data_IF_054746952551
#
_entry.id   IF_054746952551
#
_cell.length_a   1.000
_cell.length_b   1.000
_cell.length_c   1.000
_cell.angle_alpha   90.00
_cell.angle_beta   90.00
_cell.angle_gamma   90.00
#
_symmetry.space_group_name_H-M   'P 1'
#
loop_
_entity.id
_entity.type
_entity.pdbx_description
1 polymer ?
#
# COMPACT_ATOMS: atom_id res chain seq x y z
N UNK A 1 -16.06 -22.94 13.32
CA UNK A 1 -15.31 -23.59 13.13
C UNK A 1 -13.79 -23.73 13.46
N UNK A 2 -13.31 -24.26 14.05
CA UNK A 2 -11.78 -23.81 14.90
C UNK A 2 -10.84 -24.49 13.60
N UNK A 3 -10.57 -23.35 12.66
CA UNK A 3 -9.19 -24.12 11.87
C UNK A 3 -7.83 -23.95 12.99
N UNK A 4 -7.39 -25.79 12.27
CA UNK A 4 -5.84 -26.27 12.99
C UNK A 4 -5.00 -25.09 12.53
N UNK A 5 -4.29 -23.95 13.49
CA UNK A 5 -3.52 -23.56 13.29
C UNK A 5 -2.20 -23.94 12.87
N UNK A 6 -1.75 -24.00 11.78
CA UNK A 6 -0.36 -24.21 11.18
C UNK A 6 0.70 -23.06 11.80
N UNK A 7 1.44 -23.52 12.82
CA UNK A 7 2.54 -22.79 13.18
C UNK A 7 3.76 -23.00 12.35
N UNK A 8 4.12 -22.09 11.69
CA UNK A 8 5.54 -21.93 10.93
C UNK A 8 6.90 -23.22 12.08
N UNK A 9 7.42 -24.29 11.16
CA UNK A 9 8.65 -24.50 12.08
C UNK A 9 9.56 -23.91 12.47
N UNK A 10 10.34 -23.99 13.00
CA UNK A 10 11.94 -23.42 13.35
C UNK A 10 12.36 -22.56 12.32
N UNK A 11 12.39 -23.41 11.21
CA UNK A 11 13.43 -23.20 10.09
C UNK A 11 12.65 -21.56 9.04
N UNK A 12 11.36 -21.75 9.27
CA UNK A 12 10.34 -21.16 8.25
C UNK A 12 10.47 -19.96 9.19
N UNK A 13 9.96 -19.68 10.51
CA UNK A 13 10.01 -19.07 11.49
C UNK A 13 11.36 -17.94 11.23
N UNK A 14 12.80 -18.69 11.22
CA UNK A 14 13.95 -17.75 11.36
C UNK A 14 13.33 -16.95 9.71
N UNK A 15 13.36 -17.69 8.34
CA UNK A 15 12.91 -17.22 7.57
C UNK A 15 12.09 -15.93 7.30
N UNK A 16 10.59 -16.38 7.95
CA UNK A 16 10.37 -15.00 7.90
C UNK A 16 10.43 -13.77 8.73
N UNK A 17 11.33 -13.96 9.88
CA UNK A 17 12.04 -13.00 10.39
C UNK A 17 13.01 -12.31 9.61
N UNK A 18 13.70 -12.89 8.68
CA UNK A 18 14.88 -12.50 7.93
C UNK A 18 14.26 -11.52 6.97
N UNK A 19 12.91 -11.95 6.55
CA UNK A 19 12.08 -11.57 4.97
C UNK A 19 11.87 -9.89 5.80
N UNK A 20 11.28 -10.13 6.96
CA UNK A 20 10.20 -8.89 7.61
C UNK A 20 11.81 -7.78 7.97
N UNK A 21 12.70 -8.57 8.12
CA UNK A 21 13.94 -7.39 8.35
C UNK A 21 14.34 -6.56 7.09
N UNK A 22 14.67 -7.81 6.28
CA UNK A 22 14.70 -7.20 4.86
C UNK A 22 14.03 -6.00 4.49
N UNK A 23 12.66 -6.34 4.39
CA UNK A 23 11.94 -5.38 4.23
C UNK A 23 11.93 -3.55 4.87
N UNK A 24 11.92 -3.62 6.54
CA UNK A 24 11.88 -3.32 6.96
C UNK A 24 13.45 -2.40 6.93
N UNK A 25 14.55 -2.96 6.86
CA UNK A 25 15.59 -2.25 6.89
C UNK A 25 15.97 -1.68 5.28
N UNK A 26 15.19 -2.24 4.28
CA UNK A 26 15.00 -1.46 2.64
C UNK A 26 14.39 -0.21 2.53
N UNK A 27 12.88 -0.37 3.63
CA UNK A 27 12.33 0.95 3.80
C UNK A 27 12.84 1.97 4.63
N UNK A 28 13.12 1.53 5.67
CA UNK A 28 13.88 2.47 6.78
C UNK A 28 15.18 3.35 5.83
N UNK A 29 15.73 2.78 5.20
CA UNK A 29 17.10 3.11 4.80
C UNK A 29 16.99 4.19 4.03
N UNK A 30 15.63 4.35 3.27
CA UNK A 30 15.25 5.37 2.06
C UNK A 30 14.34 6.46 2.83
N UNK A 31 13.55 6.21 4.11
CA UNK A 31 13.44 6.79 5.00
C UNK A 31 14.29 7.92 5.11
N UNK A 32 15.41 7.85 5.65
CA UNK A 32 16.62 8.33 5.92
C UNK A 32 16.68 9.66 5.02
N UNK A 33 16.37 9.37 3.58
CA UNK A 33 16.75 10.24 2.76
C UNK A 33 15.44 11.01 2.38
N UNK A 34 14.65 10.24 3.36
CA UNK A 34 12.60 11.19 2.57
C UNK A 34 12.92 12.78 2.03
N UNK A 35 13.30 13.35 3.09
CA UNK A 35 13.47 14.78 2.86
C UNK A 35 14.21 15.27 1.89
N UNK A 36 15.04 14.66 1.13
CA UNK A 36 15.66 14.95 -0.05
C UNK A 36 15.35 14.56 -0.92
N UNK A 37 14.49 13.54 -1.17
CA UNK A 37 13.66 12.99 -2.28
C UNK A 37 12.29 13.68 -2.43
N UNK A 38 11.78 14.21 -1.52
CA UNK A 38 10.76 15.44 -1.49
C UNK A 38 10.91 16.92 -1.96
N UNK A 39 12.08 16.97 -1.53
CA UNK A 39 12.85 18.38 -1.84
C UNK A 39 12.57 18.30 -3.12
N UNK A 40 13.57 17.31 -3.99
CA UNK A 40 13.91 16.75 -5.29
C UNK A 40 12.47 16.93 -6.09
N UNK A 41 10.97 16.55 -5.53
CA UNK A 41 9.73 16.33 -6.43
C UNK A 41 9.43 17.86 -6.37
N UNK A 42 9.90 18.78 -5.86
CA UNK A 42 9.29 19.96 -5.78
C UNK A 42 10.28 20.87 -6.57
N UNK A 43 11.26 20.31 -6.75
CA UNK A 43 12.72 21.46 -7.66
C UNK A 43 11.69 21.64 -8.92
N UNK A 44 11.11 22.45 -8.95
CA UNK A 44 11.00 23.14 -10.80
C UNK A 44 11.91 23.36 -11.55
N UNK A 45 13.06 23.98 -11.41
CA UNK A 45 14.17 23.85 -12.07
C UNK A 45 14.38 22.70 -12.82
N UNK A 46 14.02 21.81 -12.02
CA UNK A 46 14.22 20.21 -13.31
C UNK A 46 12.69 19.77 -13.69
N UNK A 47 13.80 18.54 -15.03
CA UNK A 47 12.38 18.69 -15.58
C UNK A 47 11.30 17.37 -15.08
N UNK A 48 10.28 17.51 -15.62
CA UNK A 48 8.94 17.00 -14.60
C UNK A 48 8.93 15.54 -14.73
N UNK A 49 9.53 14.98 -15.90
CA UNK A 49 9.80 13.49 -16.00
C UNK A 49 10.86 12.86 -15.37
N UNK A 50 12.50 13.16 -15.26
CA UNK A 50 13.30 13.55 -14.01
C UNK A 50 12.71 13.55 -12.71
N UNK A 51 11.96 14.32 -12.31
CA UNK A 51 11.29 14.38 -10.95
C UNK A 51 10.39 13.42 -10.71
N UNK A 52 9.70 12.83 -11.91
CA UNK A 52 8.99 11.91 -11.32
C UNK A 52 9.43 10.72 -11.65
N UNK A 53 10.44 10.01 -12.10
CA UNK A 53 11.35 9.16 -12.18
C UNK A 53 12.25 8.96 -10.89
N UNK A 54 12.44 9.93 -10.34
CA UNK A 54 13.61 9.90 -9.41
C UNK A 54 12.55 9.58 -7.79
N UNK A 55 10.95 10.16 -7.91
CA UNK A 55 10.42 10.36 -6.63
C UNK A 55 9.79 8.68 -6.96
N UNK A 56 9.46 8.30 -8.12
CA UNK A 56 8.63 6.84 -7.63
C UNK A 56 9.81 5.87 -8.19
N UNK A 57 11.30 5.86 -8.66
CA UNK A 57 11.90 4.97 -8.04
C UNK A 57 12.79 4.57 -6.99
N UNK A 58 13.36 6.15 -6.74
CA UNK A 58 13.99 6.03 -5.73
C UNK A 58 13.55 6.85 -3.87
N UNK A 59 12.09 7.09 -4.18
CA UNK A 59 11.09 7.05 -3.28
C UNK A 59 9.78 5.91 -3.20
N UNK A 60 9.24 5.91 -3.58
CA UNK A 60 8.10 5.21 -3.90
C UNK A 60 8.50 3.77 -4.01
N UNK A 61 9.13 3.58 -4.80
CA UNK A 61 9.60 1.55 -4.78
C UNK A 61 10.41 1.58 -4.34
N UNK A 62 11.31 2.49 -3.63
CA UNK A 62 12.36 1.83 -2.57
C UNK A 62 11.89 1.31 -1.37
N UNK A 63 11.01 2.55 -0.76
CA UNK A 63 10.33 2.40 -0.05
C UNK A 63 9.31 1.33 0.60
N UNK A 64 7.86 1.23 -0.61
CA UNK A 64 7.64 -0.19 -0.49
C UNK A 64 7.31 -1.26 -1.46
N UNK A 65 8.19 -1.09 -2.68
CA UNK A 65 8.17 -2.23 -4.13
C UNK A 65 9.61 -3.06 -3.56
N UNK A 66 10.61 -2.38 -3.19
CA UNK A 66 11.92 -3.07 -3.46
C UNK A 66 12.50 -4.15 -2.40
N UNK A 67 12.14 -4.12 -0.89
CA UNK A 67 12.26 -4.81 0.13
C UNK A 67 11.62 -5.87 -0.62
N UNK A 68 10.07 -6.13 -0.68
CA UNK A 68 8.82 -6.93 -1.02
C UNK A 68 9.85 -7.81 -2.62
N UNK A 69 10.41 -7.37 -3.55
CA UNK A 69 10.84 -7.67 -4.44
C UNK A 69 12.25 -8.32 -4.39
N UNK A 70 13.02 -7.60 -3.76
CA UNK A 70 14.39 -8.45 -3.12
C UNK A 70 14.02 -9.79 -2.43
N UNK A 71 13.08 -9.95 -1.25
CA UNK A 71 12.83 -10.77 -0.61
C UNK A 71 12.14 -12.19 -1.84
N UNK A 72 11.40 -11.52 -2.50
CA UNK A 72 10.56 -12.66 -3.05
C UNK A 72 11.38 -13.15 -4.55
N UNK A 73 12.64 -12.79 -4.81
CA UNK A 73 13.90 -13.45 -6.00
C UNK A 73 14.73 -14.05 -4.66
N UNK A 74 15.01 -13.67 -3.60
CA UNK A 74 15.62 -14.21 -2.35
C UNK A 74 15.15 -15.86 -2.10
N UNK A 75 13.51 -15.50 -2.15
CA UNK A 75 12.86 -17.24 -1.73
C UNK A 75 12.93 -17.44 -2.72
N UNK A 76 12.49 -17.32 -4.15
CA UNK A 76 12.23 -17.61 -5.82
C UNK A 76 10.74 -17.70 -5.12
N UNK A 77 10.05 -17.11 -4.93
CA UNK A 77 8.06 -16.39 -4.75
C UNK A 77 7.86 -15.64 -5.57
N UNK A 78 7.41 -16.43 -6.64
CA UNK A 78 6.45 -15.49 -7.50
C UNK A 78 6.04 -14.09 -6.75
N UNK A 79 5.08 -13.11 -7.37
CA UNK A 79 4.32 -12.66 -6.94
C UNK A 79 3.01 -12.84 -7.05
N UNK A 80 2.65 -13.89 -7.98
CA UNK A 80 1.34 -14.36 -8.24
C UNK A 80 1.07 -15.23 -6.85
N UNK A 81 2.07 -15.84 -5.89
CA UNK A 81 2.01 -16.25 -4.79
C UNK A 81 1.18 -15.62 -3.30
N UNK A 82 1.15 -14.16 -3.72
CA UNK A 82 0.32 -13.53 -3.20
C UNK A 82 -1.11 -13.20 -3.34
N UNK A 83 -1.85 -13.79 -4.21
CA UNK A 83 -3.11 -13.49 -4.28
C UNK A 83 -3.04 -12.78 -5.97
N UNK A 84 -2.25 -12.26 -6.64
CA UNK A 84 -2.33 -11.63 -7.98
C UNK A 84 -3.02 -13.09 -8.94
N UNK A 85 -4.62 -13.36 -8.83
CA UNK A 85 -4.56 -13.68 -9.76
C UNK A 85 -6.46 -14.07 -10.18
N UNK A 86 -7.19 -14.05 -10.64
CA UNK A 86 -8.28 -14.14 -11.34
C UNK A 86 -9.55 -15.02 -10.45
N UNK A 87 -9.65 -15.56 -8.94
CA UNK A 87 -10.29 -16.00 -8.28
C UNK A 87 -10.78 -15.21 -7.51
N UNK A 88 -12.28 -15.79 -7.40
CA UNK A 88 -12.76 -14.28 -6.49
C UNK A 88 -12.73 -12.91 -7.09
N UNK A 89 -12.28 -12.40 -7.84
CA UNK A 89 -11.79 -10.97 -8.00
C UNK A 89 -12.48 -10.66 -7.72
N UNK A 90 -14.44 -10.33 -8.50
CA UNK A 90 -14.96 -9.35 -8.26
C UNK A 90 -15.98 -9.14 -6.94
N UNK A 91 -15.86 -10.07 -6.19
CA UNK A 91 -15.68 -9.95 -4.89
C UNK A 91 -14.92 -9.07 -3.97
N UNK A 92 -13.25 -9.59 -4.07
CA UNK A 92 -12.22 -9.03 -3.68
C UNK A 92 -11.77 -7.43 -4.26
N UNK A 93 -12.65 -7.07 -5.69
CA UNK A 93 -12.54 -5.69 -5.63
C UNK A 93 -13.63 -4.89 -5.24
N UNK A 94 -15.12 -5.29 -5.19
CA UNK A 94 -16.10 -4.73 -4.67
C UNK A 94 -16.11 -4.18 -3.03
N UNK A 95 -15.73 -5.42 -2.59
CA UNK A 95 -15.68 -5.49 -1.27
C UNK A 95 -14.54 -4.65 -0.45
N UNK A 96 -13.52 -4.81 -1.13
CA UNK A 96 -12.12 -3.64 -0.91
C UNK A 96 -12.80 -2.44 -0.96
N UNK A 97 -13.06 -1.78 -1.91
CA UNK A 97 -14.13 -0.84 -2.04
C UNK A 97 -15.16 -0.32 -1.08
N UNK A 98 -15.76 -1.40 -0.71
CA UNK A 98 -16.31 -1.33 0.60
C UNK A 98 -16.24 -0.55 1.66
N UNK A 99 -14.87 -1.27 2.33
CA UNK A 99 -13.83 -0.80 2.98
C UNK A 99 -13.51 1.15 2.98
N UNK A 100 -13.73 2.02 1.58
CA UNK A 100 -13.44 2.76 1.37
C UNK A 100 -14.81 3.72 2.32
N UNK A 101 -15.92 3.31 2.52
CA UNK A 101 -16.67 3.89 2.75
C UNK A 101 -16.54 4.97 4.22
N UNK A 102 -16.30 4.48 5.36
CA UNK A 102 -15.73 5.54 6.61
C UNK A 102 -14.98 6.41 6.21
N UNK A 103 -14.35 5.69 5.66
CA UNK A 103 -13.02 6.65 5.54
C UNK A 103 -13.77 7.92 4.27
N UNK A 104 -14.77 7.58 3.51
CA UNK A 104 -15.23 8.55 2.79
C UNK A 104 -16.10 9.66 3.16
N UNK A 105 -17.04 9.19 3.85
CA UNK A 105 -17.61 9.51 4.56
C UNK A 105 -16.87 10.73 5.45
N UNK A 106 -16.35 10.42 6.30
CA UNK A 106 -15.59 11.51 6.96
C UNK A 106 -14.83 12.66 5.68
N UNK A 107 -14.27 12.29 4.80
CA UNK A 107 -13.76 13.15 4.09
C UNK A 107 -14.41 13.76 3.36
N UNK A 108 -15.57 13.05 3.55
CA UNK A 108 -16.98 13.84 2.88
C UNK A 108 -17.13 15.43 3.59
N UNK A 109 -17.89 14.68 4.85
CA UNK A 109 -17.89 15.80 6.12
C UNK A 109 -17.28 16.70 6.01
N UNK A 110 -15.86 16.38 6.17
CA UNK A 110 -14.56 17.65 6.21
C UNK A 110 -14.21 18.73 5.10
N UNK A 111 -14.88 18.34 4.06
CA UNK A 111 -15.03 18.74 2.85
C UNK A 111 -13.71 18.62 1.89
N UNK A 112 -13.21 17.59 2.48
CA UNK A 112 -11.91 16.93 1.47
C UNK A 112 -12.08 16.55 0.33
N UNK A 113 -13.03 16.14 -0.51
CA UNK A 113 -13.31 15.55 -1.42
C UNK A 113 -13.71 16.39 -2.64
N UNK A 114 -12.74 15.99 -3.83
CA UNK A 114 -12.77 16.62 -4.75
C UNK A 114 -13.14 16.02 -6.08
N UNK A 115 -13.16 16.56 -7.07
CA UNK A 115 -13.54 15.74 -8.87
C UNK A 115 -12.96 15.03 -8.49
N UNK A 116 -13.28 13.55 -8.88
CA UNK A 116 -12.48 12.29 -9.08
C UNK A 116 -11.61 12.48 -10.07
N UNK A 117 -10.07 11.80 -9.68
CA UNK A 117 -9.43 11.84 -10.70
C UNK A 117 -8.22 10.35 -10.41
N UNK A 118 -7.91 9.13 -11.14
CA UNK A 118 -7.07 8.25 -10.36
C UNK A 118 -5.67 9.25 -9.96
N UNK A 119 -4.94 8.80 -9.09
CA UNK A 119 -3.38 9.78 -8.47
C UNK A 119 -3.87 11.23 -8.67
N UNK A 120 -4.95 11.73 -8.68
CA UNK A 120 -5.52 13.48 -8.10
C UNK A 120 -4.04 13.95 -7.11
N UNK A 121 -4.29 13.58 -6.07
CA UNK A 121 -3.32 13.74 -4.59
C UNK A 121 -1.91 13.55 -5.33
N UNK A 122 -1.42 13.25 -5.92
CA UNK A 122 -0.31 13.21 -6.44
C UNK A 122 0.61 14.71 -6.74
N UNK A 123 1.76 15.03 -5.90
CA UNK A 123 2.22 16.15 -6.73
C UNK A 123 2.50 16.57 -7.53
N UNK A 124 3.04 16.04 -8.74
CA UNK A 124 3.07 15.73 -9.89
C UNK A 124 1.35 15.71 -11.27
N UNK A 125 0.86 15.06 -10.64
CA UNK A 125 -0.41 14.50 -11.35
C UNK A 125 -0.96 16.14 -12.24
N UNK A 126 -0.68 16.69 -12.17
CA UNK A 126 -1.60 18.04 -12.55
C UNK A 126 -0.36 18.70 -13.64
N UNK A 127 0.60 18.50 -13.27
CA UNK A 127 1.68 18.86 -14.08
C UNK A 127 1.55 17.75 -15.19
N UNK A 128 1.26 16.52 -14.61
CA UNK A 128 1.30 15.77 -16.45
C UNK A 128 0.03 15.95 -17.11
N UNK A 129 -1.18 16.18 -16.59
CA UNK A 129 -2.70 16.50 -17.15
C UNK A 129 -2.13 17.92 -17.95
N UNK A 130 -1.26 18.73 -17.94
CA UNK A 130 -1.00 19.83 -18.77
C UNK A 130 -0.03 19.34 -20.00
N UNK A 131 1.09 18.00 -20.14
CA UNK A 131 1.67 17.50 -20.74
C UNK A 131 1.23 17.37 -22.13
N UNK A 132 2.15 16.88 -22.91
CA UNK A 132 1.39 16.10 -24.42
C UNK A 132 0.78 14.67 -23.92
N UNK A 133 0.49 14.33 -24.57
CA UNK A 133 -0.72 12.64 -24.63
C UNK A 133 1.01 11.43 -24.33
N UNK A 134 1.70 11.69 -25.05
CA UNK A 134 2.68 10.44 -24.49
C UNK A 134 3.37 10.38 -23.31
N UNK A 135 3.69 11.89 -22.70
CA UNK A 135 4.53 12.19 -21.97
C UNK A 135 3.30 11.83 -20.43
N UNK A 136 2.13 12.61 -20.75
CA UNK A 136 1.21 12.61 -19.75
C UNK A 136 0.86 10.45 -19.40
N UNK A 137 0.53 10.16 -21.05
CA UNK A 137 0.27 8.63 -20.44
C UNK A 137 1.74 7.43 -19.94
N UNK A 138 2.69 8.10 -19.97
CA UNK A 138 3.78 7.49 -19.55
C UNK A 138 3.66 7.74 -18.43
N UNK A 139 3.64 9.11 -17.58
CA UNK A 139 3.74 9.24 -16.00
C UNK A 139 2.97 8.67 -15.38
N UNK A 140 1.48 8.98 -16.17
CA UNK A 140 0.81 8.07 -15.38
C UNK A 140 0.97 6.70 -15.39
N UNK A 141 0.92 6.04 -16.21
CA UNK A 141 1.61 4.58 -15.96
C UNK A 141 2.93 4.22 -14.76
N UNK A 142 3.81 5.21 -14.97
CA UNK A 142 4.54 5.00 -13.79
C UNK A 142 4.41 5.22 -12.50
N UNK A 143 3.02 6.30 -12.38
CA UNK A 143 2.47 6.33 -11.20
C UNK A 143 1.41 5.55 -10.64
N UNK A 144 0.86 4.56 -11.19
CA UNK A 144 0.09 3.96 -11.41
C UNK A 144 0.84 2.35 -10.72
N UNK A 145 2.26 2.21 -12.00
CA UNK A 145 2.78 1.12 -11.15
C UNK A 145 3.63 1.21 -9.67
N UNK A 146 3.97 2.50 -9.17
CA UNK A 146 4.57 2.41 -8.38
C UNK A 146 3.97 2.68 -6.67
N UNK A 147 2.89 4.01 -7.10
CA UNK A 147 1.95 3.91 -6.12
C UNK A 147 0.14 3.49 -6.12
N UNK A 148 0.08 2.63 -7.04
CA UNK A 148 -1.00 1.94 -7.55
C UNK A 148 -0.39 0.83 -7.29
N UNK A 149 0.57 -0.15 -7.82
CA UNK A 149 0.42 -1.47 -7.74
C UNK A 149 1.38 -1.40 -6.14
N UNK A 150 2.83 -1.03 -5.96
CA UNK A 150 3.90 -1.32 -5.58
C UNK A 150 3.16 -1.27 -4.24
N UNK A 151 2.32 -0.14 -3.49
CA UNK A 151 1.86 0.58 -2.46
C UNK A 151 0.91 -0.31 -1.80
N UNK A 152 0.05 -0.77 -2.74
CA UNK A 152 -1.37 -2.04 -2.22
C UNK A 152 -0.61 -3.31 -2.60
N UNK A 153 0.45 -3.92 -3.24
CA UNK A 153 0.70 -4.97 -3.33
C UNK A 153 2.04 -5.18 -1.72
N UNK A 154 2.12 -4.15 -1.48
CA UNK A 154 3.36 -4.31 -0.61
C UNK A 154 2.86 -4.66 0.98
N UNK A 155 1.72 -4.29 1.24
CA UNK A 155 0.74 -4.72 2.32
C UNK A 155 0.45 -5.53 1.97
N UNK A 156 0.02 -6.40 1.35
CA UNK A 156 -0.53 -8.01 0.77
C UNK A 156 1.04 -8.86 1.27
N UNK A 157 1.95 -8.54 0.49
CA UNK A 157 3.31 -9.67 0.56
C UNK A 157 3.95 -9.00 2.37
N UNK A 158 3.86 -7.99 3.54
CA UNK A 158 3.95 -7.94 4.69
C UNK A 158 2.69 -8.58 4.99
N UNK A 159 1.63 -8.55 5.31
CA UNK A 159 0.97 -9.45 5.70
C UNK A 159 0.71 -10.87 5.33
N UNK A 160 1.18 -11.16 4.51
CA UNK A 160 0.86 -12.84 4.07
C UNK A 160 2.19 -13.59 5.31
N UNK A 161 3.41 -12.58 5.28
CA UNK A 161 4.32 -13.26 6.07
C UNK A 161 4.10 -12.90 7.35
N UNK A 162 3.74 -12.20 8.24
CA UNK A 162 3.56 -11.36 9.12
C UNK A 162 2.90 -12.03 9.91
N UNK A 163 1.46 -12.40 9.29
CA UNK A 163 0.08 -13.01 9.49
C UNK A 163 0.74 -14.99 9.71
N UNK A 164 1.50 -15.85 8.39
CA UNK A 164 2.26 -16.89 9.26
C UNK A 164 2.92 -16.48 9.77
N UNK A 165 4.22 -15.57 10.70
CA UNK A 165 4.42 -15.56 11.52
C UNK A 165 3.83 -16.20 12.91
N UNK A 166 2.61 -14.97 12.51
CA UNK A 166 2.15 -14.92 14.02
C UNK A 166 0.29 -15.12 13.48
N UNK A 167 0.17 -16.79 13.51
CA UNK A 167 -1.08 -17.24 13.18
C UNK A 167 -2.10 -16.76 13.80
N UNK A 168 -3.46 -16.60 13.35
CA UNK A 168 -4.46 -16.10 14.24
C UNK A 168 -5.96 -17.49 13.81
N UNK A 169 -6.38 -17.75 15.14
CA UNK A 169 -7.49 -18.66 14.66
C UNK A 169 -9.10 -17.97 14.35
N UNK A 170 -8.63 -16.32 14.67
CA UNK A 170 -9.84 -16.10 13.92
C UNK A 170 -10.28 -15.40 12.62
N UNK A 171 -11.51 -15.46 12.20
CA UNK A 171 -11.88 -15.32 10.97
C UNK A 171 -11.68 -13.99 10.34
N UNK A 172 -11.78 -12.60 11.42
CA UNK A 172 -11.94 -11.14 11.06
C UNK A 172 -10.80 -10.88 12.15
N UNK A 173 -10.06 -11.55 12.91
CA UNK A 173 -8.71 -10.66 13.22
C UNK A 173 -7.43 -11.64 12.67
N UNK A 174 -6.69 -10.68 12.32
CA UNK A 174 -5.32 -11.09 11.60
C UNK A 174 -4.11 -10.21 11.81
N UNK A 175 -3.00 -10.83 12.53
CA UNK A 175 -1.81 -10.01 12.77
C UNK A 175 -0.82 -9.55 11.93
N UNK A 176 -1.25 -9.96 10.50
CA UNK A 176 -0.15 -8.82 9.44
C UNK A 176 -1.19 -8.15 9.12
N UNK A 177 -2.32 -7.86 9.10
CA UNK A 177 -3.34 -7.12 8.80
C UNK A 177 -3.40 -5.80 9.69
N UNK A 178 -3.24 -6.14 11.01
CA UNK A 178 -3.10 -5.35 12.27
C UNK A 178 -1.90 -4.39 11.98
N UNK A 179 -0.78 -5.33 11.77
CA UNK A 179 0.11 -4.85 12.13
C UNK A 179 0.79 -3.53 10.72
N UNK A 180 -0.02 -3.78 9.61
CA UNK A 180 0.31 -3.05 8.31
C UNK A 180 -0.72 -1.82 8.51
N UNK A 181 -2.17 -2.12 8.97
CA UNK A 181 -2.77 -0.86 9.57
C UNK A 181 -1.65 0.00 9.94
N UNK A 182 -1.34 -0.12 10.83
CA UNK A 182 -0.64 0.40 12.25
C UNK A 182 0.43 1.51 11.65
N UNK A 183 1.14 0.07 10.72
CA UNK A 183 1.98 0.56 9.96
C UNK A 183 2.25 1.74 8.78
N UNK A 184 1.09 1.52 8.24
CA UNK A 184 0.08 2.98 7.11
C UNK A 184 0.39 4.04 8.04
N UNK A 185 -0.61 4.12 9.36
CA UNK A 185 -0.84 5.37 10.05
C UNK A 185 0.34 5.83 10.62
N UNK A 186 1.52 5.12 10.87
CA UNK A 186 2.76 5.91 11.16
C UNK A 186 3.56 6.28 10.15
N UNK A 187 3.60 5.70 8.68
CA UNK A 187 4.10 6.49 7.89
C UNK A 187 3.65 7.22 6.90
N UNK A 188 2.09 7.21 7.43
CA UNK A 188 1.58 8.75 6.45
C UNK A 188 1.13 9.68 7.16
N UNK A 189 1.45 9.48 9.19
CA UNK A 189 1.55 10.54 9.83
C UNK A 189 0.32 10.77 10.44
N UNK A 190 -0.77 10.10 9.65
CA UNK A 190 -1.77 10.18 10.12
C UNK A 190 -2.13 10.09 11.98
N UNK A 191 -1.55 10.28 12.65
CA UNK A 191 -1.46 10.47 13.95
C UNK A 191 -1.84 11.35 14.83
N UNK A 192 -2.79 11.45 15.88
CA UNK A 192 -2.82 12.83 16.80
C UNK A 192 -4.03 12.25 17.52
N UNK A 193 -4.00 13.53 18.54
CA UNK A 193 -4.53 13.55 19.98
C UNK A 193 -6.29 13.85 19.90
N UNK A 194 -6.46 14.71 19.26
CA UNK A 194 -7.83 15.56 18.94
C UNK A 194 -8.80 14.93 18.40
N UNK A 195 -10.08 14.64 19.14
CA UNK A 195 -11.07 13.61 17.97
C UNK A 195 -11.17 13.72 17.02
N UNK A 196 -10.48 14.32 16.15
CA UNK A 196 -10.94 14.29 14.85
C UNK A 196 -10.25 14.12 14.20
N UNK A 197 -8.24 14.02 14.50
CA UNK A 197 -7.21 13.37 13.98
C UNK A 197 -7.16 12.03 14.67
N UNK A 198 -8.06 11.39 15.30
CA UNK A 198 -8.60 10.38 15.74
C UNK A 198 -9.28 9.70 15.24
N UNK A 199 -10.82 10.31 14.95
CA UNK A 199 -11.39 9.41 13.85
C UNK A 199 -11.17 9.48 12.51
N UNK A 200 -9.88 10.44 11.90
CA UNK A 200 -8.96 9.69 10.61
C UNK A 200 -8.43 8.85 10.86
N UNK A 201 -7.78 8.65 11.91
CA UNK A 201 -6.75 7.59 12.36
C UNK A 201 -8.06 6.09 11.94
N UNK A 202 -9.03 6.32 12.28
CA UNK A 202 -9.57 4.84 13.12
C UNK A 202 -10.18 4.78 11.74
N UNK A 203 -10.78 5.47 10.55
CA UNK A 203 -10.71 5.76 9.35
C UNK A 203 -10.42 4.84 8.65
N UNK A 204 -8.69 5.65 8.43
CA UNK A 204 -7.44 4.54 7.32
C UNK A 204 -7.03 3.67 8.63
N UNK A 205 -7.41 2.83 9.56
CA UNK A 205 -7.35 1.60 9.95
C UNK A 205 -8.37 0.57 9.41
N UNK A 206 -9.67 0.99 9.72
CA UNK A 206 -10.65 0.49 9.05
C UNK A 206 -10.40 -0.30 7.28
N UNK A 207 -10.17 1.00 7.01
CA UNK A 207 -9.89 0.85 5.02
C UNK A 207 -8.41 -0.36 4.99
N UNK A 208 -7.57 -0.13 5.61
CA UNK A 208 -6.18 -0.37 5.42
C UNK A 208 -6.68 -2.00 6.53
N UNK A 209 -6.82 -1.86 7.25
CA UNK A 209 -7.22 -3.52 7.89
C UNK A 209 -8.14 -4.36 6.96
N UNK A 210 -9.54 -3.45 6.42
CA UNK A 210 -10.93 -4.09 5.68
C UNK A 210 -10.27 -4.74 4.63
N UNK A 211 -9.60 -4.21 3.15
CA UNK A 211 -8.95 -4.58 2.43
C UNK A 211 -7.96 -5.60 2.43
N UNK A 212 -7.27 -6.06 3.65
CA UNK A 212 -6.51 -6.96 3.86
C UNK A 212 -7.55 -8.72 4.30
N UNK A 213 -8.34 -8.22 5.09
CA UNK A 213 -9.15 -8.96 6.04
C UNK A 213 -9.92 -9.80 4.36
N UNK A 214 -10.22 -8.95 3.46
CA UNK A 214 -10.84 -8.80 1.99
C UNK A 214 -9.88 -10.41 1.35
N UNK A 215 -8.24 -9.65 1.10
CA UNK A 215 -7.47 -10.80 0.61
C UNK A 215 -7.43 -11.74 0.89
N UNK A 216 -7.59 -12.47 2.57
CA UNK A 216 -7.57 -13.21 3.46
C UNK A 216 -8.64 -13.98 3.36
N UNK A 217 -10.05 -13.41 2.87
CA UNK A 217 -11.10 -14.36 2.83
C UNK A 217 -11.15 -14.56 1.48
N UNK A 218 -10.77 -13.76 0.09
CA UNK A 218 -11.14 -14.17 -0.77
C UNK A 218 -10.06 -14.48 -1.69
N UNK A 219 -8.90 -14.78 -1.09
CA UNK A 219 -7.75 -15.39 -1.77
C UNK A 219 -6.82 -14.09 -3.18
N UNK A 220 -7.70 -13.00 -3.24
CA UNK A 220 -7.41 -12.24 -3.96
C UNK A 220 -6.26 -10.88 -4.02
N UNK A 221 -5.49 -10.45 -4.01
CA UNK A 221 -4.80 -9.01 -4.01
C UNK A 221 -5.09 -7.61 -4.81
N UNK A 222 -6.11 -7.97 -5.63
CA UNK A 222 -6.14 -7.26 -6.95
C UNK A 222 -7.26 -6.11 -6.18
N UNK A 223 -8.16 -6.52 -5.11
CA UNK A 223 -8.51 -5.15 -4.33
C UNK A 223 -7.84 -4.34 -3.37
N UNK A 224 -6.67 -4.86 -2.91
CA UNK A 224 -5.63 -3.82 -2.23
C UNK A 224 -5.00 -2.92 -3.12
N UNK A 225 -4.86 -3.84 -4.34
CA UNK A 225 -4.02 -2.83 -5.65
C UNK A 225 -5.49 -1.73 -6.17
N UNK A 226 -6.04 -2.26 -6.01
CA UNK A 226 -7.40 -1.25 -6.68
C UNK A 226 -7.74 -0.14 -5.41
N UNK A 227 -7.56 0.00 -4.42
CA UNK A 227 -7.30 0.73 -3.48
C UNK A 227 -6.32 1.84 -3.54
N UNK A 228 -5.48 1.01 -4.09
CA UNK A 228 -4.24 2.79 -3.93
C UNK A 228 -4.54 3.22 -5.36
N UNK A 229 -4.76 2.32 -6.73
CA UNK A 229 -5.46 3.12 -8.02
C UNK A 229 -6.19 4.47 -7.85
N UNK A 230 -7.64 3.63 -7.24
CA UNK A 230 -8.75 4.58 -7.52
C UNK A 230 -9.28 5.49 -6.11
N UNK A 231 -8.62 5.18 -5.00
CA UNK A 231 -9.25 5.92 -3.78
C UNK A 231 -8.00 6.16 -3.26
N UNK A 232 -6.74 5.51 -2.64
CA UNK A 232 -5.88 6.67 -1.52
C UNK A 232 -4.90 7.70 -1.99
N UNK A 233 -4.67 7.04 -3.41
CA UNK A 233 -3.79 8.12 -3.81
C UNK A 233 -4.61 9.09 -4.54
N UNK A 234 -5.91 9.05 -4.57
CA UNK A 234 -6.88 9.98 -5.82
C UNK A 234 -8.11 10.75 -4.29
N UNK A 235 -7.71 10.67 -3.28
CA UNK A 235 -8.44 11.46 -2.23
C UNK A 235 -7.60 11.92 -1.17
#
# INVERSE_FOLDING_TARGET
METTIKKPDRARKKQLIADLIIIGLVSFAVLLFANRINAYSYDLSKPLMKRLCVTALCGQFAIAGLGITIVCILRREKFTKFGLNTKNLLPALLLSLLCCVPDFIYNLARGHVHPWFPFYDMSMTPQLLEESLPIKVTGLLITALFWGFFEGFNYVVIRDKFSELFPSKYRFWDTGAFFCAVMCILVHGVVGVTPDAFLEMVCALILIYGMLIVRKETGNAWGCVLIFFVYWNAL
#
